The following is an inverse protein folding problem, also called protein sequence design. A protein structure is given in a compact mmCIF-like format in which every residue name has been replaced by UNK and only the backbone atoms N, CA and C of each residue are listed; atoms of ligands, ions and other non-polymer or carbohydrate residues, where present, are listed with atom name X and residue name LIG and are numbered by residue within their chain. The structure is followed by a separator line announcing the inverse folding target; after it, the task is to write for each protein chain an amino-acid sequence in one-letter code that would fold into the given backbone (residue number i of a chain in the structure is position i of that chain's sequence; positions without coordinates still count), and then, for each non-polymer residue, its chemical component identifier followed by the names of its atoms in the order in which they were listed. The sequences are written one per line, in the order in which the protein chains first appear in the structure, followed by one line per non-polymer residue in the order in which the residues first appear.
data_IF_607333360798
#
_entry.id   IF_607333360798
#
_cell.length_a   1.000
_cell.length_b   1.000
_cell.length_c   1.000
_cell.angle_alpha   90.00
_cell.angle_beta   90.00
_cell.angle_gamma   90.00
#
_symmetry.space_group_name_H-M   'P 1'
#
loop_
_entity.id
_entity.type
_entity.pdbx_description
1 polymer ?
#
# COMPACT_ATOMS: atom_id res chain seq x y z
N UNK A 1 2.39 -3.79 -18.41
CA UNK A 1 2.80 -4.43 -17.51
C UNK A 1 1.81 -4.41 -15.77
N UNK A 2 1.28 -4.99 -15.37
CA UNK A 2 0.55 -4.03 -13.84
C UNK A 2 1.59 -4.25 -12.84
N UNK A 3 1.62 -2.92 -11.61
CA UNK A 3 2.24 -2.78 -10.64
C UNK A 3 1.80 -3.78 -9.51
N UNK A 4 0.56 -4.71 -9.51
CA UNK A 4 0.37 -5.51 -8.57
C UNK A 4 0.96 -6.87 -8.59
N UNK A 5 1.42 -7.11 -9.54
CA UNK A 5 1.99 -8.46 -10.15
C UNK A 5 3.43 -8.29 -9.93
N UNK A 6 4.12 -7.06 -10.30
CA UNK A 6 5.54 -7.28 -9.69
C UNK A 6 5.63 -6.86 -8.45
N UNK A 7 5.01 -5.87 -7.81
CA UNK A 7 4.70 -5.84 -6.16
C UNK A 7 4.86 -7.66 -5.49
N UNK A 8 3.78 -8.42 -6.06
CA UNK A 8 3.68 -9.52 -5.56
C UNK A 8 4.98 -10.55 -5.55
N UNK A 9 5.81 -10.41 -6.81
CA UNK A 9 6.83 -10.86 -6.71
C UNK A 9 7.62 -10.33 -5.78
N UNK A 10 8.27 -9.04 -5.51
CA UNK A 10 9.18 -8.79 -4.58
C UNK A 10 8.60 -8.79 -3.29
N UNK A 11 7.37 -8.62 -2.95
CA UNK A 11 7.11 -8.33 -1.46
C UNK A 11 6.47 -9.91 -0.87
N UNK A 12 5.66 -10.67 -2.13
CA UNK A 12 5.10 -12.52 -1.60
C UNK A 12 6.31 -12.99 -2.15
N UNK A 13 6.52 -13.63 -3.44
CA UNK A 13 7.10 -14.59 -3.34
C UNK A 13 8.60 -14.85 -2.71
N UNK A 14 9.11 -13.67 -3.21
CA UNK A 14 10.75 -13.58 -3.34
C UNK A 14 10.91 -13.67 -1.68
N UNK A 15 10.72 -12.83 -1.19
CA UNK A 15 11.16 -13.46 0.79
C UNK A 15 10.30 -14.58 0.99
N UNK A 16 9.25 -15.54 0.70
CA UNK A 16 8.08 -16.06 0.93
C UNK A 16 9.58 -17.10 1.62
N UNK A 17 10.26 -17.90 0.89
CA UNK A 17 11.36 -18.85 2.03
C UNK A 17 11.65 -18.44 3.35
N UNK A 18 12.26 -17.50 2.76
CA UNK A 18 12.77 -16.62 4.21
C UNK A 18 11.95 -16.60 5.82
N UNK A 19 10.71 -15.79 5.33
CA UNK A 19 9.54 -15.52 5.84
C UNK A 19 8.57 -17.24 6.60
N UNK A 20 8.86 -17.96 5.79
CA UNK A 20 8.47 -19.65 6.52
C UNK A 20 9.20 -19.86 7.32
N UNK A 21 10.84 -19.50 6.99
CA UNK A 21 11.96 -20.22 7.91
C UNK A 21 11.77 -19.21 9.43
N UNK A 22 11.30 -17.91 9.35
CA UNK A 22 11.21 -17.36 10.84
C UNK A 22 10.14 -17.79 11.35
N UNK A 23 8.71 -18.27 10.76
CA UNK A 23 7.78 -18.28 11.74
C UNK A 23 7.56 -20.05 11.74
N UNK A 24 8.91 -20.85 11.13
CA UNK A 24 8.48 -22.25 11.62
C UNK A 24 8.60 -22.23 12.87
N UNK A 25 7.16 -23.57 13.16
CA UNK A 25 7.46 -23.65 14.73
C UNK A 25 6.44 -22.88 15.38
N UNK A 26 6.25 -21.64 15.02
CA UNK A 26 5.39 -20.92 15.49
C UNK A 26 3.95 -19.91 14.71
N UNK A 27 3.66 -20.97 13.79
CA UNK A 27 2.84 -20.76 12.61
C UNK A 27 1.60 -20.02 13.48
N UNK A 28 1.05 -20.94 15.09
CA UNK A 28 0.17 -20.34 15.26
C UNK A 28 -0.25 -19.01 16.62
N UNK A 29 1.66 -18.48 16.38
CA UNK A 29 1.47 -16.98 16.79
C UNK A 29 0.95 -15.81 15.66
N UNK A 30 1.39 -16.60 14.82
CA UNK A 30 1.47 -15.52 13.54
C UNK A 30 -0.22 -15.02 13.31
N UNK A 31 -0.30 -13.94 12.99
CA UNK A 31 -1.97 -13.31 12.53
C UNK A 31 -2.45 -13.95 11.17
N UNK A 32 -3.66 -14.30 10.94
CA UNK A 32 -3.94 -15.11 9.52
C UNK A 32 -3.79 -14.27 8.30
N UNK A 33 -3.52 -12.83 7.85
CA UNK A 33 -2.98 -12.86 6.85
C UNK A 33 -1.76 -12.80 6.76
N UNK A 34 -0.78 -12.53 7.71
CA UNK A 34 0.65 -13.11 7.44
C UNK A 34 0.86 -14.76 6.76
N UNK A 35 -0.15 -15.52 7.02
CA UNK A 35 0.27 -17.06 7.18
C UNK A 35 -0.99 -17.48 5.55
N UNK A 36 -2.03 -16.35 5.43
CA UNK A 36 -2.66 -16.98 4.29
C UNK A 36 -1.65 -15.74 3.28
N UNK A 37 -1.10 -14.83 3.21
CA UNK A 37 0.09 -14.36 2.30
C UNK A 37 0.93 -15.39 2.02
N UNK A 38 1.63 -15.80 2.86
CA UNK A 38 2.35 -16.82 2.96
C UNK A 38 2.39 -18.07 2.18
N UNK A 39 1.30 -18.47 2.55
CA UNK A 39 0.68 -19.47 1.51
C UNK A 39 0.77 -19.42 0.12
N UNK A 40 -0.31 -18.44 0.06
CA UNK A 40 -0.35 -17.75 -1.64
C UNK A 40 1.05 -17.52 -2.00
N UNK A 41 2.03 -17.40 -1.55
CA UNK A 41 3.69 -16.81 -2.19
C UNK A 41 3.88 -18.37 -2.60
N UNK A 42 3.46 -19.16 -1.30
CA UNK A 42 4.29 -20.63 -1.52
C UNK A 42 3.84 -21.43 -2.83
N UNK A 43 2.61 -21.29 -2.82
CA UNK A 43 2.19 -22.08 -3.80
C UNK A 43 2.67 -21.87 -5.59
N UNK A 44 4.03 -21.05 -5.43
CA UNK A 44 3.96 -20.68 -6.83
C UNK A 44 5.71 -21.08 -6.56
N UNK A 45 6.50 -21.51 -7.80
CA UNK A 45 7.75 -21.89 -7.84
C UNK A 45 8.89 -20.96 -7.18
N UNK A 46 9.53 -20.88 -6.45
CA UNK A 46 10.75 -19.95 -5.92
C UNK A 46 11.36 -19.61 -6.84
N UNK A 47 11.73 -18.25 -6.70
CA UNK A 47 12.38 -17.08 -7.98
C UNK A 47 13.51 -17.54 -8.23
N UNK A 48 13.64 -17.29 -9.52
CA UNK A 48 14.83 -17.72 -10.30
C UNK A 48 16.08 -16.44 -10.43
N UNK A 49 17.39 -16.58 -10.17
CA UNK A 49 17.86 -15.24 -10.31
C UNK A 49 17.76 -14.63 -11.74
N UNK A 50 17.11 -15.40 -13.31
CA UNK A 50 17.17 -14.78 -13.94
C UNK A 50 15.64 -14.16 -13.89
N UNK A 51 14.53 -14.61 -13.53
CA UNK A 51 13.54 -13.42 -13.02
C UNK A 51 13.58 -12.36 -12.17
N UNK A 52 14.68 -12.55 -10.86
CA UNK A 52 15.18 -11.24 -10.36
C UNK A 52 15.53 -10.27 -11.30
N UNK A 53 16.26 -10.55 -12.12
CA UNK A 53 17.09 -9.62 -12.84
C UNK A 53 15.83 -9.00 -13.71
N UNK A 54 15.12 -9.67 -14.41
CA UNK A 54 14.05 -8.83 -15.43
C UNK A 54 12.93 -8.28 -14.52
N UNK A 55 12.77 -8.90 -13.37
CA UNK A 55 11.97 -7.91 -12.47
C UNK A 55 12.24 -6.81 -12.25
N UNK A 56 13.36 -6.53 -12.03
CA UNK A 56 14.01 -5.55 -11.45
C UNK A 56 14.28 -4.65 -12.66
N UNK A 57 14.79 -4.63 -13.96
CA UNK A 57 14.71 -4.11 -15.13
C UNK A 57 13.19 -3.47 -15.22
N UNK A 58 12.27 -4.13 -15.12
CA UNK A 58 10.98 -3.77 -15.05
C UNK A 58 10.30 -3.03 -14.31
N UNK A 59 10.70 -3.16 -12.42
CA UNK A 59 10.42 -1.95 -11.79
C UNK A 59 11.28 -1.07 -11.88
N UNK A 60 12.69 -0.75 -12.38
CA UNK A 60 13.09 0.49 -12.80
C UNK A 60 12.69 1.35 -14.09
N UNK A 61 12.11 0.42 -15.59
CA UNK A 61 11.36 1.33 -16.34
C UNK A 61 10.10 2.07 -15.93
N UNK A 62 9.51 1.21 -14.63
CA UNK A 62 8.28 1.77 -14.36
C UNK A 62 8.90 3.09 -13.42
N UNK A 63 9.52 3.04 -12.12
CA UNK A 63 10.00 4.05 -11.89
C UNK A 63 10.33 5.35 -12.35
N UNK A 64 11.51 4.93 -13.69
CA UNK A 64 12.07 5.93 -14.43
C UNK A 64 10.68 6.98 -14.79
N UNK A 65 9.68 5.54 -15.72
CA UNK A 65 8.30 6.45 -16.31
C UNK A 65 7.60 7.27 -15.45
N UNK A 66 7.15 6.91 -14.14
CA UNK A 66 6.43 7.36 -13.41
C UNK A 66 7.28 8.86 -12.62
N UNK A 67 8.55 8.96 -12.55
CA UNK A 67 9.61 10.07 -11.94
C UNK A 67 9.09 10.95 -13.20
N UNK A 68 8.99 10.52 -14.46
CA UNK A 68 9.02 11.81 -15.76
C UNK A 68 8.19 12.32 -15.93
N UNK A 69 6.48 11.70 -15.40
CA UNK A 69 5.17 11.97 -15.29
C UNK A 69 5.80 13.16 -13.76
N UNK A 70 6.04 12.83 -13.17
CA UNK A 70 6.18 13.94 -11.89
C UNK A 70 7.25 15.17 -11.85
N UNK A 71 7.83 15.16 -12.94
CA UNK A 71 8.76 16.12 -13.41
C UNK A 71 7.64 17.35 -13.70
N UNK A 72 6.35 17.23 -14.25
CA UNK A 72 5.13 18.18 -14.37
C UNK A 72 3.95 18.25 -13.50
N UNK A 73 4.00 17.01 -12.87
CA UNK A 73 2.95 16.65 -11.91
C UNK A 73 3.90 16.20 -10.25
N UNK A 74 4.31 17.08 -9.53
CA UNK A 74 5.59 16.76 -8.72
C UNK A 74 4.86 15.58 -7.71
N UNK A 75 3.69 15.89 -7.06
CA UNK A 75 3.00 15.52 -6.01
C UNK A 75 1.84 14.63 -6.68
N UNK A 76 1.73 13.20 -6.23
CA UNK A 76 0.06 12.38 -6.86
C UNK A 76 -1.07 12.80 -4.98
N UNK A 77 -2.32 12.46 -5.70
CA UNK A 77 -3.22 13.04 -4.42
C UNK A 77 -3.57 11.49 -4.68
N UNK A 78 -4.05 10.73 -3.77
CA UNK A 78 -5.11 9.61 -3.56
C UNK A 78 -5.31 8.68 -2.86
N UNK A 79 -6.75 7.49 -2.64
CA UNK A 79 -6.72 7.44 -1.29
C UNK A 79 -5.95 6.10 -0.95
N UNK A 80 -5.35 6.06 0.57
CA UNK A 80 -4.53 5.06 0.97
C UNK A 80 -5.03 3.28 0.49
N UNK A 81 -6.04 3.60 0.87
CA UNK A 81 -6.65 2.11 1.15
C UNK A 81 -8.03 2.41 0.27
N UNK A 82 -8.60 1.56 -0.25
CA UNK A 82 -9.69 1.29 -1.70
C UNK A 82 -11.48 1.29 -0.48
N UNK A 83 -11.00 1.12 1.07
CA UNK A 83 -11.91 0.94 2.34
C UNK A 83 -11.91 2.11 2.59
N UNK A 84 -12.60 2.22 3.79
CA UNK A 84 -12.60 2.65 5.05
C UNK A 84 -12.36 1.94 6.24
N UNK A 85 -12.26 2.55 7.26
CA UNK A 85 -11.99 1.55 8.51
C UNK A 85 -13.32 0.19 8.33
N UNK A 86 -12.66 -1.16 8.65
CA UNK A 86 -13.52 -2.05 9.42
C UNK A 86 -13.47 -3.11 10.05
N UNK A 87 -14.30 -4.08 10.39
CA UNK A 87 -14.62 -4.80 11.27
C UNK A 87 -13.32 -5.85 11.65
N UNK A 88 -12.74 -5.69 13.45
CA UNK A 88 -12.40 -7.41 12.92
C UNK A 88 -12.47 -8.52 12.70
N UNK A 89 -11.47 -9.25 12.18
CA UNK A 89 -11.92 -10.36 10.59
C UNK A 89 -12.89 -10.45 9.59
N UNK A 90 -12.82 -9.09 9.35
CA UNK A 90 -13.76 -8.87 8.12
C UNK A 90 -12.42 -9.18 7.05
N UNK A 91 -12.62 -9.73 5.50
CA UNK A 91 -11.82 -10.76 4.97
C UNK A 91 -11.72 -9.82 3.86
N UNK A 92 -13.58 -9.63 3.41
CA UNK A 92 -13.69 -8.91 1.67
C UNK A 92 -14.61 -7.56 2.46
N UNK A 93 -15.03 -6.85 1.08
CA UNK A 93 -15.73 -6.13 1.13
C UNK A 93 -16.28 -5.45 -0.33
N UNK A 94 -17.85 -5.26 -0.05
CA UNK A 94 -18.99 -4.31 -1.11
C UNK A 94 -18.40 -3.25 -1.82
N UNK A 95 -17.71 -2.86 -2.49
CA UNK A 95 -17.59 -1.63 -3.40
C UNK A 95 -18.01 -1.76 -4.58
N UNK A 96 -19.19 -0.88 -4.75
CA UNK A 96 -20.34 -1.04 -5.78
C UNK A 96 -20.78 -2.28 -6.06
N UNK A 97 -20.44 -2.65 -6.92
CA UNK A 97 -21.18 -3.92 -8.05
C UNK A 97 -20.20 -5.27 -7.53
N UNK A 98 -18.87 -4.91 -6.87
CA UNK A 98 -17.99 -5.63 -7.01
C UNK A 98 -17.12 -5.93 -5.16
N UNK A 99 -17.08 -7.42 -5.33
CA UNK A 99 -16.15 -7.65 -3.78
C UNK A 99 -15.17 -7.88 -3.66
N UNK A 100 -14.42 -6.89 -3.25
CA UNK A 100 -12.72 -6.79 -2.92
C UNK A 100 -12.32 -7.86 -1.83
N UNK A 101 -11.24 -8.21 -1.66
CA UNK A 101 -10.62 -8.95 -0.63
C UNK A 101 -9.41 -7.58 0.28
N UNK A 102 -8.99 -8.26 0.75
CA UNK A 102 -7.59 -7.53 1.45
C UNK A 102 -6.67 -6.39 0.53
N UNK A 103 -5.92 -7.60 -0.01
CA UNK A 103 -4.79 -7.22 -1.16
C UNK A 103 -5.69 -5.83 -2.03
N UNK A 104 -6.91 -6.23 -2.66
CA UNK A 104 -6.96 -5.58 -3.67
C UNK A 104 -7.72 -4.15 -2.80
N UNK A 105 -7.90 -4.04 -1.40
CA UNK A 105 -8.55 -2.66 -0.47
C UNK A 105 -6.75 -2.38 -0.32
N UNK A 106 -5.99 -3.22 -0.38
CA UNK A 106 -4.75 -2.28 -0.37
C UNK A 106 -3.77 -1.79 -1.53
N UNK A 107 -4.42 -2.28 -2.56
CA UNK A 107 -4.02 -1.99 -3.89
C UNK A 107 -3.32 -0.44 -3.91
N UNK A 108 -4.44 0.83 -3.39
CA UNK A 108 -3.60 2.16 -3.45
C UNK A 108 -2.03 2.17 -3.04
N UNK A 109 -1.95 1.57 -2.27
CA UNK A 109 -0.95 2.16 -1.50
C UNK A 109 0.76 1.08 -1.85
N UNK A 110 0.33 -0.16 -2.53
CA UNK A 110 1.54 -1.35 -2.89
C UNK A 110 2.38 -0.68 -4.33
N UNK A 111 1.79 -0.03 -4.92
CA UNK A 111 3.39 0.62 -6.03
C UNK A 111 4.01 1.52 -5.57
N UNK A 112 4.12 2.77 -4.44
CA UNK A 112 4.70 3.31 -3.96
C UNK A 112 6.10 3.13 -3.24
N UNK A 113 5.44 1.93 -2.56
CA UNK A 113 6.74 1.04 -2.08
C UNK A 113 7.47 0.15 -2.46
N UNK A 114 6.31 -0.24 -3.76
CA UNK A 114 7.08 -1.54 -4.78
C UNK A 114 8.37 -0.27 -5.74
N UNK A 115 8.03 0.93 -5.74
CA UNK A 115 9.27 1.89 -6.49
C UNK A 115 9.66 2.87 -5.60
N UNK A 116 9.27 2.58 -4.54
CA UNK A 116 10.54 3.70 -3.37
C UNK A 116 10.02 4.82 -3.47
N UNK A 117 9.02 4.98 -3.28
CA UNK A 117 8.52 6.30 -3.27
C UNK A 117 8.24 7.17 -2.09
N UNK A 118 8.51 8.20 -1.04
CA UNK A 118 7.91 8.60 0.20
C UNK A 118 6.35 9.04 0.03
N UNK A 119 5.71 8.69 1.07
CA UNK A 119 4.05 9.19 1.05
C UNK A 119 4.23 9.42 2.29
N UNK A 120 2.95 10.55 2.21
CA UNK A 120 2.44 11.07 3.70
C UNK A 120 0.35 10.55 3.08
N UNK A 121 0.14 10.15 4.68
CA UNK A 121 -1.09 10.09 4.58
C UNK A 121 -1.50 11.21 5.73
N UNK A 122 -2.69 11.86 5.18
CA UNK A 122 -3.78 12.93 6.28
C UNK A 122 -5.19 12.25 6.81
N UNK A 123 -5.77 12.45 7.58
CA UNK A 123 -7.20 12.28 7.82
C UNK A 123 -7.85 13.65 7.26
N UNK A 124 -8.89 13.11 5.68
CA UNK A 124 -9.06 14.03 4.82
C UNK A 124 -10.47 14.27 4.84
N UNK A 125 -11.27 13.70 5.06
CA UNK A 125 -13.00 13.41 5.22
C UNK A 125 -13.17 12.49 5.64
N UNK A 126 -14.89 12.37 6.00
CA UNK A 126 -15.42 11.35 6.96
C UNK A 126 -16.66 10.76 6.20
N UNK A 127 -16.46 9.24 6.25
CA UNK A 127 -17.70 8.51 5.32
C UNK A 127 -19.01 9.11 5.52
N UNK A 128 -20.00 8.76 5.07
CA UNK A 128 -21.75 8.82 5.49
C UNK A 128 -21.73 8.09 6.93
N UNK A 129 -21.05 7.08 6.89
CA UNK A 129 -21.14 6.05 7.94
C UNK A 129 -20.46 6.64 9.63
N UNK A 130 -19.88 7.82 9.43
CA UNK A 130 -18.94 8.46 10.18
C UNK A 130 -17.55 8.09 11.01
N UNK A 131 -16.88 7.54 9.51
CA UNK A 131 -15.30 6.89 9.45
C UNK A 131 -14.63 7.99 9.18
N UNK A 132 -12.73 7.73 9.37
CA UNK A 132 -12.26 8.73 8.67
C UNK A 132 -11.76 8.58 7.37
N UNK A 133 -11.63 8.93 6.56
CA UNK A 133 -11.21 8.86 5.01
C UNK A 133 -9.57 9.56 4.70
N UNK A 134 -8.53 9.05 4.85
CA UNK A 134 -7.29 9.21 4.63
C UNK A 134 -7.18 10.11 2.84
N UNK A 135 -6.20 10.76 2.28
CA UNK A 135 -5.90 10.84 1.53
C UNK A 135 -4.16 10.67 1.88
N UNK A 136 -3.70 10.04 0.48
CA UNK A 136 -1.94 9.56 0.61
C UNK A 136 -1.87 10.77 -0.20
N UNK A 137 -0.82 11.55 0.22
CA UNK A 137 0.16 12.47 -0.50
C UNK A 137 1.62 11.52 -1.10
N UNK A 138 2.20 11.39 -2.51
CA UNK A 138 3.01 10.58 -3.09
C UNK A 138 4.23 11.50 -3.57
N UNK A 139 5.72 11.80 -3.34
CA UNK A 139 6.14 12.30 -3.87
C UNK A 139 7.54 11.99 -4.55
N UNK A 140 8.61 12.42 -5.23
CA UNK A 140 9.70 11.96 -5.74
C UNK A 140 10.76 11.86 -4.30
N UNK A 141 11.40 11.13 -4.90
CA UNK A 141 12.41 10.19 -3.57
C UNK A 141 13.42 11.50 -3.00
N UNK A 142 13.39 11.43 -1.71
CA UNK A 142 14.35 12.29 -0.97
C UNK A 142 13.09 13.86 -1.00
N UNK A 143 11.92 13.59 -0.71
CA UNK A 143 11.07 15.21 -1.43
C UNK A 143 10.22 14.93 0.50
N UNK A 144 10.16 13.95 0.96
CA UNK A 144 9.59 13.96 2.40
C UNK A 144 9.02 15.47 2.82
N UNK A 145 10.07 16.64 3.29
CA UNK A 145 9.90 17.86 3.73
C UNK A 145 9.01 18.25 2.61
N UNK A 146 8.59 18.54 1.55
CA UNK A 146 7.58 19.03 0.33
C UNK A 146 6.66 17.82 0.54
N UNK A 147 6.11 17.14 0.89
CA UNK A 147 5.00 16.39 1.03
C UNK A 147 4.04 16.78 2.32
N UNK A 148 5.38 16.71 3.83
CA UNK A 148 4.85 17.52 4.71
C UNK A 148 4.22 18.55 5.24
N UNK A 149 4.82 19.84 4.23
CA UNK A 149 4.64 20.83 3.49
C UNK A 149 2.95 20.96 3.39
N UNK A 150 2.66 20.43 2.20
CA UNK A 150 1.91 19.76 1.26
C UNK A 150 0.50 19.47 2.40
N UNK A 151 1.20 18.71 3.25
CA UNK A 151 -0.16 18.19 4.16
C UNK A 151 -0.53 19.09 5.27
N UNK A 152 0.26 19.36 5.87
CA UNK A 152 0.12 21.04 6.85
C UNK A 152 -1.01 22.15 5.38
N UNK A 153 -0.57 22.61 4.89
CA UNK A 153 -1.43 23.21 3.81
C UNK A 153 -2.71 22.73 3.44
N UNK A 154 -2.99 21.49 3.33
CA UNK A 154 -4.19 20.58 2.70
C UNK A 154 -4.98 20.51 4.39
N UNK A 155 -4.37 19.94 5.12
CA UNK A 155 -5.17 20.44 6.89
C UNK A 155 -5.38 21.74 7.34
N UNK A 156 -4.68 22.69 6.33
CA UNK A 156 -5.45 24.10 6.88
C UNK A 156 -6.43 24.73 6.36
N UNK A 157 -6.49 23.80 4.85
CA UNK A 157 -7.69 24.24 4.01
C UNK A 157 -8.67 23.53 4.49
N UNK A 158 -8.85 22.23 4.94
CA UNK A 158 -9.63 21.61 5.63
C UNK A 158 -10.19 22.22 7.04
N UNK A 159 -9.47 22.31 7.07
CA UNK A 159 -9.87 23.05 8.88
C UNK A 159 -9.86 22.06 9.78
N UNK A 160 -10.27 21.93 11.32
CA UNK A 160 -10.31 21.21 12.29
C UNK A 160 -10.85 19.58 11.59
N UNK A 161 -10.14 18.44 12.24
CA UNK A 161 -10.43 17.06 12.05
C UNK A 161 -11.23 16.52 13.30
N UNK A 162 -12.00 16.42 13.32
CA UNK A 162 -12.70 15.66 14.69
C UNK A 162 -11.56 14.47 15.29
N UNK A 163 -11.28 14.77 16.58
CA UNK A 163 -10.81 13.79 17.53
C UNK A 163 -11.71 12.24 17.28
N UNK A 164 -10.82 11.16 17.68
CA UNK A 164 -11.51 10.22 17.52
C UNK A 164 -12.68 9.57 19.14
N UNK A 165 -13.90 9.18 18.74
CA UNK A 165 -14.40 8.77 19.96
C UNK A 165 -13.78 8.63 20.78
N UNK A 166 -14.20 9.05 22.52
CA UNK A 166 -13.30 8.79 23.45
C UNK A 166 -11.82 9.11 23.56
N UNK A 167 -11.35 9.85 23.30
CA UNK A 167 -10.33 10.68 23.23
C UNK A 167 -10.62 11.95 23.35
N UNK A 168 -9.79 12.41 24.77
CA UNK A 168 -10.36 14.09 25.45
C UNK A 168 -8.53 14.90 25.21
#
# INVERSE_FOLDING_TARGET
ERAPNLWWFFFGQLPAPFTRQLIQGRETDAHWTATEFLAGALEQPAPTVEQLLLNLAKRDRMRTALLRQMEQFPVLLMPPCGVTAFRHRERCWKVGEAEIGLFQAMMPATPFNLLGLPAVVIPYAISTEGLPIGIQLVGKPYEEEVLLELAVRLENVRGPFPAPPGVR
#
